data_IF_864673762914
#
_entry.id   IF_864673762914
#
_cell.length_a   1.000
_cell.length_b   1.000
_cell.length_c   1.000
_cell.angle_alpha   90.00
_cell.angle_beta   90.00
_cell.angle_gamma   90.00
#
_symmetry.space_group_name_H-M   'P 1'
#
loop_
_entity.id
_entity.type
_entity.pdbx_description
1 polymer ?
#
# COMPACT_ATOMS: atom_id res chain seq x y z
N UNK A 1 8.68 26.09 -13.38
CA UNK A 1 9.23 24.92 -12.76
C UNK A 1 8.70 24.47 -11.49
N UNK A 2 8.23 25.16 -10.84
CA UNK A 2 7.67 25.14 -9.71
C UNK A 2 5.87 24.15 -9.54
N UNK A 3 5.02 24.65 -10.82
CA UNK A 3 4.04 23.64 -11.49
C UNK A 3 3.66 22.55 -11.52
N UNK A 4 5.03 21.87 -11.89
CA UNK A 4 5.65 20.22 -12.58
C UNK A 4 6.13 20.05 -11.19
N UNK A 5 6.75 20.73 -10.45
CA UNK A 5 6.86 19.71 -8.96
C UNK A 5 5.57 19.44 -8.26
N UNK A 6 4.77 20.94 -8.11
CA UNK A 6 3.48 20.28 -7.25
C UNK A 6 2.86 19.02 -7.77
N UNK A 7 2.78 18.97 -9.02
CA UNK A 7 2.26 17.64 -10.05
C UNK A 7 2.83 16.61 -9.63
N UNK A 8 4.01 16.41 -9.70
CA UNK A 8 4.92 15.38 -9.51
C UNK A 8 4.76 15.18 -7.47
N UNK A 9 4.78 15.89 -6.78
CA UNK A 9 4.45 15.16 -5.84
C UNK A 9 2.49 14.92 -5.60
N UNK A 10 1.45 15.63 -6.07
CA UNK A 10 0.39 15.03 -5.83
C UNK A 10 0.48 13.55 -6.50
N UNK A 11 1.31 13.01 -7.84
CA UNK A 11 0.87 12.02 -8.37
C UNK A 11 1.39 10.65 -7.56
N UNK A 12 2.57 11.55 -6.57
CA UNK A 12 3.53 10.44 -5.57
C UNK A 12 2.64 10.02 -4.40
N UNK A 13 1.75 11.09 -4.11
CA UNK A 13 1.03 10.83 -3.20
C UNK A 13 -0.86 9.84 -3.68
N UNK A 14 -0.97 10.12 -4.53
CA UNK A 14 -1.87 9.43 -5.28
C UNK A 14 -1.45 7.78 -5.60
N UNK A 15 -0.30 7.85 -6.03
CA UNK A 15 -0.02 6.38 -5.85
C UNK A 15 0.39 5.67 -4.74
N UNK A 16 0.96 6.36 -3.32
CA UNK A 16 0.71 6.16 -2.30
C UNK A 16 -0.04 5.48 -1.46
N UNK A 17 -1.30 6.24 -1.80
CA UNK A 17 -2.66 6.03 -1.16
C UNK A 17 -3.15 4.96 -2.40
N UNK A 18 -3.15 4.83 -3.70
CA UNK A 18 -3.32 3.42 -4.53
C UNK A 18 -3.08 1.98 -3.79
N UNK A 19 -1.36 2.48 -3.52
CA UNK A 19 -0.81 0.99 -2.89
C UNK A 19 -1.72 1.16 -1.59
N UNK A 20 -1.82 1.67 -0.58
CA UNK A 20 -2.61 1.71 0.71
C UNK A 20 -3.94 0.74 0.34
N UNK A 21 -4.75 1.14 -0.18
CA UNK A 21 -6.19 0.47 -0.81
C UNK A 21 -6.30 -0.65 -1.04
N UNK A 22 -4.54 -0.73 -2.11
CA UNK A 22 -4.62 -2.40 -2.11
C UNK A 22 -4.09 -3.05 -1.26
N UNK A 23 -3.16 -2.82 -0.71
CA UNK A 23 -2.93 -3.65 0.55
C UNK A 23 -4.12 -3.90 1.46
N UNK A 24 -5.18 -2.73 1.76
CA UNK A 24 -5.68 -3.32 2.40
C UNK A 24 -7.06 -4.24 2.20
N UNK A 25 -7.49 -3.87 0.96
CA UNK A 25 -8.30 -4.81 -0.25
C UNK A 25 -7.95 -6.47 0.47
N UNK A 26 -6.34 -6.59 0.12
CA UNK A 26 -5.70 -7.89 0.42
C UNK A 26 -5.55 -8.39 1.56
N UNK A 27 -5.48 -7.68 2.32
CA UNK A 27 -6.34 -8.13 3.70
C UNK A 27 -7.35 -8.14 4.06
N UNK A 28 -8.36 -7.57 3.63
CA UNK A 28 -9.53 -7.82 3.37
C UNK A 28 -10.33 -9.33 3.02
N UNK A 29 -9.61 -9.58 1.92
CA UNK A 29 -9.45 -10.79 0.77
C UNK A 29 -9.22 -11.97 1.22
N UNK A 30 -8.23 -12.00 2.50
CA UNK A 30 -7.20 -12.82 2.97
C UNK A 30 -7.51 -12.65 5.04
N UNK A 31 -8.48 -12.53 5.43
CA UNK A 31 -9.02 -12.33 6.70
C UNK A 31 -9.21 -13.06 7.17
N UNK A 32 -9.48 -14.35 6.26
CA UNK A 32 -10.49 -16.08 6.92
C UNK A 32 -9.45 -16.99 6.87
N UNK A 33 -8.22 -16.46 5.88
CA UNK A 33 -7.07 -17.31 5.27
C UNK A 33 -6.38 -18.29 6.71
N UNK A 34 -6.43 -19.22 7.01
CA UNK A 34 -6.01 -20.17 8.10
C UNK A 34 -4.78 -20.81 7.57
N UNK A 35 -4.74 -20.82 6.15
CA UNK A 35 -3.47 -22.04 5.49
C UNK A 35 -3.10 -21.29 4.39
N UNK A 36 -1.68 -20.85 4.76
CA UNK A 36 -1.06 -20.06 3.59
C UNK A 36 0.28 -21.30 2.92
N UNK A 37 0.83 -20.70 1.92
CA UNK A 37 1.78 -21.82 1.44
C UNK A 37 2.86 -22.00 2.40
N UNK A 38 3.41 -20.74 3.05
CA UNK A 38 4.75 -20.70 3.89
C UNK A 38 3.92 -21.83 5.58
N UNK A 39 2.66 -22.18 5.12
CA UNK A 39 2.19 -22.92 6.78
C UNK A 39 1.56 -21.50 8.16
N UNK A 40 0.59 -22.00 8.57
CA UNK A 40 -0.28 -21.08 9.27
C UNK A 40 -1.55 -19.96 8.46
N UNK A 41 -1.72 -19.14 9.48
CA UNK A 41 -2.94 -17.48 9.35
C UNK A 41 -2.17 -17.08 8.36
N UNK A 42 -3.11 -16.30 7.45
CA UNK A 42 -2.43 -14.71 7.14
C UNK A 42 -2.27 -13.66 8.53
N UNK A 43 -0.72 -12.93 8.09
CA UNK A 43 -0.70 -12.31 8.63
C UNK A 43 -0.66 -10.70 7.51
N UNK A 44 -2.29 -9.93 8.85
CA UNK A 44 -1.89 -8.17 7.64
C UNK A 44 -1.11 -7.75 7.65
N UNK A 45 -0.71 -7.07 6.54
CA UNK A 45 0.23 -6.00 6.29
C UNK A 45 -0.12 -4.51 6.16
N UNK A 46 0.95 -3.75 6.40
CA UNK A 46 0.43 -2.15 6.65
C UNK A 46 1.52 -1.94 5.56
N UNK A 47 1.13 -0.22 4.71
CA UNK A 47 2.21 0.45 4.10
C UNK A 47 2.85 1.36 5.33
N UNK A 48 4.13 1.28 5.39
CA UNK A 48 4.61 2.61 5.85
C UNK A 48 5.42 3.76 4.53
N UNK A 49 4.94 4.69 4.57
CA UNK A 49 5.59 5.72 3.85
C UNK A 49 6.82 6.72 3.95
N UNK A 50 7.29 6.83 3.18
CA UNK A 50 9.08 7.43 3.34
C UNK A 50 8.94 8.48 2.00
N UNK A 51 9.58 9.78 2.60
CA UNK A 51 9.96 10.80 1.70
C UNK A 51 11.19 10.33 0.70
N UNK A 52 11.08 10.36 -0.33
CA UNK A 52 12.54 10.17 -1.19
C UNK A 52 13.18 11.33 -0.85
N UNK A 53 14.69 11.27 -0.60
CA UNK A 53 15.45 12.15 -0.95
C UNK A 53 15.95 12.67 -1.91
#
# INVERSE_FOLDING_TARGET
>A
MSFLSAFNTSVSGMVAQRQRVNTISENIANAETTRTPQGGPYRRREVVLASVA
#
